data_IF_118485002844
#
_entry.id   IF_118485002844
#
_cell.length_a   1.000
_cell.length_b   1.000
_cell.length_c   1.000
_cell.angle_alpha   90.00
_cell.angle_beta   90.00
_cell.angle_gamma   90.00
#
_symmetry.space_group_name_H-M   'P 1'
#
loop_
_entity.id
_entity.type
_entity.pdbx_description
1 polymer ?
#
# COMPACT_ATOMS: atom_id res chain seq x y z
N UNK A 1 -19.01 2.28 1.87
CA UNK A 1 -18.29 0.71 2.83
C UNK A 1 -17.78 -0.06 1.66
N UNK A 2 -18.90 -0.79 0.85
CA UNK A 2 -18.31 -2.09 -0.31
C UNK A 2 -16.93 -1.56 -0.81
N UNK A 3 -16.91 -0.18 -1.42
CA UNK A 3 -15.99 -0.04 -2.85
C UNK A 3 -14.43 -0.05 -2.05
N UNK A 4 -14.65 0.77 -0.46
CA UNK A 4 -13.26 0.87 0.08
C UNK A 4 -13.06 -0.62 0.67
N UNK A 5 -13.43 -1.00 0.90
CA UNK A 5 -13.37 -3.23 1.36
C UNK A 5 -12.62 -3.80 0.39
N UNK A 6 -13.32 -3.43 -0.68
CA UNK A 6 -13.16 -4.00 -2.07
C UNK A 6 -11.81 -3.60 -2.13
N UNK A 7 -11.48 -2.47 -2.25
CA UNK A 7 -10.12 -1.57 -2.50
C UNK A 7 -9.07 -2.16 -2.06
N UNK A 8 -9.24 -2.50 -0.34
CA UNK A 8 -8.40 -2.93 0.33
C UNK A 8 -8.05 -4.34 0.30
N UNK A 9 -8.93 -5.22 -0.30
CA UNK A 9 -8.89 -6.89 -0.82
C UNK A 9 -7.70 -6.60 -2.20
N UNK A 10 -7.86 -5.17 -2.80
CA UNK A 10 -7.67 -5.69 -4.65
C UNK A 10 -6.14 -4.94 -4.35
N UNK A 11 -5.89 -4.24 -2.94
CA UNK A 11 -4.67 -3.36 -3.29
C UNK A 11 -3.50 -4.30 -2.68
N UNK A 12 -3.38 -5.75 -2.62
CA UNK A 12 -2.38 -6.67 -2.83
C UNK A 12 -1.73 -7.25 -1.39
N UNK A 13 -2.46 -6.74 -0.30
CA UNK A 13 -2.40 -7.04 0.93
C UNK A 13 -2.76 -8.54 0.95
N UNK A 14 -3.76 -8.99 0.73
CA UNK A 14 -4.48 -10.34 1.10
C UNK A 14 -4.34 -11.38 0.11
N UNK A 15 -4.52 -10.94 -1.32
CA UNK A 15 -4.14 -11.52 -2.25
C UNK A 15 -2.98 -11.31 -3.51
N UNK A 16 -1.93 -12.52 -3.36
CA UNK A 16 -1.12 -12.39 -3.46
C UNK A 16 -0.85 -13.01 -5.89
N UNK A 17 -2.04 -13.74 -5.64
CA UNK A 17 -2.27 -14.15 -6.86
C UNK A 17 -3.86 -13.90 -7.26
N UNK A 18 -3.99 -13.17 -8.77
CA UNK A 18 -4.84 -12.54 -8.87
C UNK A 18 -5.39 -13.17 -10.37
N UNK A 19 -6.68 -13.30 -10.83
CA UNK A 19 -6.40 -13.91 -12.49
C UNK A 19 -6.56 -12.81 -13.31
N UNK A 20 -5.62 -12.83 -14.51
CA UNK A 20 -5.34 -11.58 -15.62
C UNK A 20 -6.14 -10.44 -15.47
N UNK A 21 -7.81 -10.68 -15.86
CA UNK A 21 -8.55 -9.70 -16.11
C UNK A 21 -8.81 -8.57 -14.71
N UNK A 22 -8.67 -9.36 -13.73
CA UNK A 22 -8.40 -8.43 -12.26
C UNK A 22 -7.07 -7.78 -12.17
N UNK A 23 -6.26 -8.13 -12.46
CA UNK A 23 -4.82 -7.77 -12.38
C UNK A 23 -4.67 -6.13 -12.97
N UNK A 24 -5.45 -5.72 -13.69
CA UNK A 24 -5.60 -4.00 -13.66
C UNK A 24 -6.22 -3.16 -12.40
N UNK A 25 -7.39 -4.01 -11.54
CA UNK A 25 -7.87 -3.45 -10.99
C UNK A 25 -6.89 -3.08 -9.56
N UNK A 26 -5.71 -3.37 -9.24
CA UNK A 26 -4.94 -2.98 -8.64
C UNK A 26 -4.55 -1.96 -8.58
N UNK A 27 -4.18 -1.47 -10.06
CA UNK A 27 -3.67 -0.22 -10.38
C UNK A 27 -5.30 0.86 -10.15
N UNK A 28 -6.18 0.49 -10.01
CA UNK A 28 -7.31 1.50 -9.76
C UNK A 28 -7.46 1.76 -7.85
N UNK A 29 -6.85 1.17 -7.64
CA UNK A 29 -7.16 0.85 -5.59
C UNK A 29 -6.30 1.72 -5.12
N UNK A 30 -7.07 3.23 -4.70
CA UNK A 30 -6.29 4.19 -4.09
C UNK A 30 -5.58 3.97 -3.03
N UNK A 31 -6.20 2.48 -2.22
CA UNK A 31 -5.66 2.32 -1.28
C UNK A 31 -4.41 1.29 -1.22
N UNK A 32 -4.06 0.89 -2.29
CA UNK A 32 -2.22 0.66 -2.78
C UNK A 32 -1.47 1.82 -2.39
N UNK A 33 -1.89 2.90 -3.45
CA UNK A 33 -0.68 3.95 -3.26
C UNK A 33 -0.95 4.60 -2.29
N UNK A 34 -1.95 5.03 -1.39
CA UNK A 34 -2.01 5.57 -0.28
C UNK A 34 -1.35 4.79 0.75
N UNK A 35 -1.17 3.34 1.29
CA UNK A 35 -0.65 2.22 1.83
C UNK A 35 1.28 2.30 1.71
N UNK A 36 1.77 2.28 0.69
CA UNK A 36 2.67 2.24 -0.57
C UNK A 36 3.69 3.44 -0.06
N UNK A 37 2.91 4.50 -0.29
CA UNK A 37 3.00 5.88 0.52
C UNK A 37 3.53 6.47 1.25
N UNK A 38 2.52 5.73 2.64
CA UNK A 38 2.21 5.67 3.99
C UNK A 38 3.36 5.24 4.51
N UNK A 39 3.73 3.61 4.39
CA UNK A 39 5.16 2.77 4.51
C UNK A 39 6.12 3.94 4.02
N UNK A 40 6.39 4.08 2.86
CA UNK A 40 7.65 4.58 2.19
C UNK A 40 8.29 5.76 2.72
N UNK A 41 7.45 6.76 3.41
CA UNK A 41 7.21 7.94 3.97
C UNK A 41 7.66 7.69 5.73
N UNK A 42 7.72 6.35 6.54
CA UNK A 42 7.46 5.85 7.74
C UNK A 42 8.96 5.63 7.36
N UNK A 43 8.94 4.33 7.02
CA UNK A 43 10.32 4.17 6.88
C UNK A 43 11.05 4.13 6.26
N UNK A 44 11.19 5.22 5.24
CA UNK A 44 12.58 5.85 4.61
C UNK A 44 13.41 6.56 5.44
N UNK A 45 12.92 6.67 6.67
CA UNK A 45 13.87 7.56 7.92
C UNK A 45 15.01 6.26 8.04
N UNK A 46 16.97 7.06 8.12
CA UNK A 46 17.68 6.24 8.76
C UNK A 46 17.29 5.52 10.02
N UNK A 47 16.47 6.21 10.57
CA UNK A 47 16.89 5.68 11.89
C UNK A 47 15.45 4.52 12.28
N UNK A 48 14.53 4.30 11.64
CA UNK A 48 13.29 3.80 11.65
C UNK A 48 14.32 1.97 11.41
N UNK A 49 15.15 1.86 12.51
CA UNK A 49 15.54 0.60 12.99
C UNK A 49 14.70 -0.22 14.21
N UNK A 50 14.14 -1.11 13.17
CA UNK A 50 13.53 -2.39 14.67
C UNK A 50 14.48 -3.27 14.80
N UNK A 51 14.21 -3.64 16.10
CA UNK A 51 15.19 -4.15 17.22
C UNK A 51 14.64 -5.98 16.34
N UNK A 52 15.13 -6.78 16.64
CA UNK A 52 15.19 -8.44 16.76
C UNK A 52 14.82 -8.47 17.60
N UNK A 53 13.90 -9.94 17.62
CA UNK A 53 13.66 -10.18 18.99
C UNK A 53 14.50 -11.13 19.62
N UNK A 54 14.88 -10.90 20.93
CA UNK A 54 15.97 -11.94 21.23
C UNK A 54 16.10 -13.38 21.39
N UNK A 55 16.88 -14.10 21.20
CA UNK A 55 16.79 -15.16 20.98
C UNK A 55 15.82 -15.94 22.91
N UNK A 56 14.82 -16.63 22.39
CA UNK A 56 13.87 -17.19 23.62
C UNK A 56 13.20 -16.46 23.80
N UNK A 57 12.98 -14.90 23.04
CA UNK A 57 11.37 -14.42 23.03
C UNK A 57 10.27 -14.88 22.12
N UNK A 58 10.83 -16.10 21.58
CA UNK A 58 9.72 -16.33 19.79
C UNK A 58 9.47 -17.41 20.72
N UNK A 59 7.79 -17.70 20.47
CA UNK A 59 7.33 -19.30 20.64
C UNK A 59 8.02 -20.26 19.62
N UNK A 60 8.33 -21.57 20.32
CA UNK A 60 9.34 -22.67 19.12
C UNK A 60 8.67 -22.56 18.27
N UNK A 61 9.57 -22.80 16.88
CA UNK A 61 8.88 -22.95 15.52
C UNK A 61 8.32 -21.67 14.50
N UNK A 62 9.06 -20.36 15.13
CA UNK A 62 8.89 -19.18 14.76
C UNK A 62 10.22 -19.06 14.36
N UNK A 63 10.60 -18.84 12.78
CA UNK A 63 12.13 -18.40 12.61
C UNK A 63 11.66 -16.58 12.47
N UNK A 64 12.32 -15.86 12.87
CA UNK A 64 12.56 -14.80 13.04
C UNK A 64 12.85 -14.20 11.31
N UNK A 65 12.39 -12.91 10.88
CA UNK A 65 13.05 -12.42 9.70
C UNK A 65 14.72 -11.91 9.77
N UNK A 66 15.27 -11.84 10.84
CA UNK A 66 16.30 -11.29 11.04
C UNK A 66 16.98 -12.38 11.05
N UNK A 67 17.12 -14.12 10.74
CA UNK A 67 18.21 -14.94 10.40
C UNK A 67 17.85 -15.47 9.37
N UNK A 68 18.54 -14.30 8.31
CA UNK A 68 18.34 -14.04 7.35
C UNK A 68 20.10 -14.24 6.06
N UNK A 69 21.31 -14.44 7.28
CA UNK A 69 22.49 -15.01 7.19
C UNK A 69 23.35 -15.58 8.26
N UNK A 70 24.64 -15.54 8.26
CA UNK A 70 25.97 -16.26 8.92
C UNK A 70 25.94 -15.38 9.91
N UNK A 71 25.77 -14.34 10.41
CA UNK A 71 25.07 -13.16 11.27
C UNK A 71 24.58 -12.78 12.28
N UNK A 72 23.61 -13.12 13.43
CA UNK A 72 22.30 -12.65 13.92
C UNK A 72 22.10 -11.34 13.58
N UNK A 73 21.39 -10.40 12.67
CA UNK A 73 21.78 -9.39 12.65
C UNK A 73 20.25 -8.74 14.40
N UNK A 74 20.98 -7.43 14.45
CA UNK A 74 20.17 -7.24 16.28
C UNK A 74 19.25 -6.55 15.64
N UNK A 75 19.47 -5.20 14.30
CA UNK A 75 18.88 -4.36 13.74
C UNK A 75 18.04 -4.89 12.67
N UNK A 76 16.74 -4.72 12.49
CA UNK A 76 16.58 -5.11 10.58
C UNK A 76 15.97 -3.11 10.45
N UNK A 77 16.83 -2.82 9.24
CA UNK A 77 16.32 -1.40 8.88
C UNK A 77 14.47 -1.59 7.93
N UNK A 78 13.51 -0.48 8.08
CA UNK A 78 12.46 -0.53 7.39
C UNK A 78 12.85 -0.64 6.07
N UNK A 79 13.81 -0.32 5.61
CA UNK A 79 13.92 -0.56 3.96
C UNK A 79 13.78 -1.57 3.43
N UNK A 80 14.31 -2.86 4.26
CA UNK A 80 13.87 -4.44 3.99
C UNK A 80 12.72 -4.85 4.26
N UNK A 81 11.85 -4.03 5.30
CA UNK A 81 10.56 -4.47 5.24
C UNK A 81 9.85 -4.00 3.67
N UNK A 82 9.90 -2.47 3.11
CA UNK A 82 9.38 -1.93 2.08
C UNK A 82 10.07 -3.35 0.63
N UNK A 83 11.06 -3.67 0.83
CA UNK A 83 11.50 -4.68 -0.24
C UNK A 83 10.90 -6.14 -0.36
N UNK A 84 10.46 -6.41 0.95
CA UNK A 84 10.07 -7.86 1.31
C UNK A 84 8.24 -7.79 0.45
N UNK A 85 7.49 -6.50 0.70
CA UNK A 85 6.35 -6.31 0.70
C UNK A 85 6.58 -6.08 -0.93
N UNK A 86 7.30 -5.93 -1.84
CA UNK A 86 7.56 -5.17 -2.77
C UNK A 86 6.37 -4.10 -3.71
N UNK A 87 6.88 -2.95 -2.30
CA UNK A 87 6.70 -1.74 -2.25
C UNK A 87 7.44 -0.70 -3.03
N UNK A 88 8.89 -1.40 -3.31
CA UNK A 88 9.72 -0.41 -3.88
C UNK A 88 9.93 -0.17 -5.68
N UNK A 89 8.62 -0.73 -5.73
CA UNK A 89 8.48 -0.61 -7.79
C UNK A 89 8.38 0.46 -8.10
N UNK A 90 7.84 1.35 -7.40
CA UNK A 90 7.52 3.12 -7.67
C UNK A 90 7.59 3.93 -6.52
N UNK A 91 8.52 5.09 -6.73
CA UNK A 91 9.08 5.93 -5.72
C UNK A 91 7.81 6.45 -5.22
N UNK A 92 8.04 7.07 -3.95
CA UNK A 92 6.93 7.68 -3.22
C UNK A 92 6.23 9.03 -3.89
N UNK A 93 6.92 9.91 -4.84
CA UNK A 93 6.02 10.80 -5.13
C UNK A 93 5.31 10.37 -6.26
N UNK A 94 5.42 9.04 -7.04
CA UNK A 94 5.06 8.73 -8.21
C UNK A 94 3.76 8.13 -7.23
N UNK A 95 3.45 7.88 -6.06
CA UNK A 95 2.43 7.03 -5.79
C UNK A 95 1.40 8.38 -5.02
N UNK A 96 2.30 9.72 -4.83
CA UNK A 96 1.52 10.99 -4.78
C UNK A 96 0.85 11.28 -5.68
N UNK A 97 1.74 11.51 -6.92
CA UNK A 97 0.84 11.80 -8.19
C UNK A 97 -0.42 11.14 -8.74
N UNK A 98 -0.08 9.83 -8.35
CA UNK A 98 -1.43 9.44 -8.32
C UNK A 98 -2.22 9.33 -8.05
N UNK A 99 -2.46 9.51 -6.37
CA UNK A 99 -3.35 9.88 -5.77
C UNK A 99 -4.14 11.26 -5.97
N UNK A 100 -3.40 11.90 -6.14
CA UNK A 100 -3.54 13.57 -6.85
C UNK A 100 -4.54 13.31 -8.04
N UNK A 101 -3.99 12.49 -8.66
CA UNK A 101 -4.89 12.72 -10.26
C UNK A 101 -6.25 11.72 -9.73
N UNK A 102 -6.31 10.73 -9.07
CA UNK A 102 -7.49 9.93 -8.75
C UNK A 102 -8.16 10.91 -7.95
N UNK A 103 -7.45 11.86 -7.19
CA UNK A 103 -8.72 12.86 -6.27
C UNK A 103 -9.43 13.55 -7.18
N UNK A 104 -8.58 14.71 -8.38
CA UNK A 104 -9.02 15.59 -9.09
C UNK A 104 -9.98 14.15 -10.18
N UNK A 105 -9.84 13.40 -10.60
CA UNK A 105 -11.02 12.67 -11.22
C UNK A 105 -12.19 12.39 -10.90
N UNK A 106 -11.93 11.81 -9.25
CA UNK A 106 -13.44 11.92 -8.14
C UNK A 106 -13.83 13.05 -8.36
N UNK A 107 -13.43 14.58 -8.07
CA UNK A 107 -14.24 15.89 -8.38
C UNK A 107 -14.94 16.17 -9.68
N UNK A 108 -14.19 16.01 -10.42
CA UNK A 108 -14.98 15.99 -11.86
C UNK A 108 -16.27 15.27 -12.39
N UNK A 109 -15.99 13.95 -11.63
CA UNK A 109 -16.87 13.24 -12.05
C UNK A 109 -18.18 13.66 -11.06
N UNK A 110 -17.99 13.72 -9.97
CA UNK A 110 -19.02 14.22 -9.05
C UNK A 110 -19.79 15.82 -9.30
N UNK A 111 -18.90 16.42 -9.57
CA UNK A 111 -19.12 17.99 -10.60
C UNK A 111 -20.17 17.84 -11.64
N UNK A 112 -19.70 16.67 -12.41
CA UNK A 112 -20.74 16.67 -13.79
C UNK A 112 -21.77 15.73 -13.65
N UNK A 113 -21.63 15.01 -12.25
CA UNK A 113 -22.46 14.52 -11.77
C UNK A 113 -23.69 15.41 -11.66
N UNK A 114 -23.45 15.81 -10.07
CA UNK A 114 -24.28 17.17 -9.74
C UNK A 114 -24.67 17.78 -11.08
N UNK A 115 -24.02 18.63 -11.55
CA UNK A 115 -24.21 18.79 -12.93
C UNK A 115 -25.42 18.78 -13.89
N UNK A 116 -25.09 17.09 -14.47
CA UNK A 116 -26.00 16.95 -14.74
C UNK A 116 -27.73 16.60 -14.23
N UNK A 117 -27.85 16.01 -12.70
CA UNK A 117 -28.98 16.25 -12.40
C UNK A 117 -29.46 17.29 -11.61
N UNK A 118 -29.08 18.29 -11.45
CA UNK A 118 -29.27 19.90 -11.18
C UNK A 118 -30.12 20.29 -12.98
N UNK A 119 -29.42 19.70 -13.88
CA UNK A 119 -29.91 19.83 -15.31
C UNK A 119 -31.55 19.43 -15.43
N UNK A 120 -31.76 18.49 -15.03
CA UNK A 120 -32.61 17.42 -14.86
C UNK A 120 -33.55 17.74 -14.26
N UNK A 121 -33.76 18.46 -12.95
CA UNK A 121 -34.53 18.88 -12.23
C UNK A 121 -35.32 20.28 -12.31
N UNK A 122 -34.90 21.26 -13.09
CA UNK A 122 -35.29 21.73 -14.39
C UNK A 122 -36.35 21.56 -14.94
N UNK A 123 -36.04 20.74 -15.64
CA UNK A 123 -37.12 20.50 -16.82
C UNK A 123 -38.36 19.46 -16.08
#
# INVERSE_FOLDING_TARGET
MVFILASMLLGGYYIKYLPFGLYWLRYISFVKYSYSLLVQIQFDSPKAQFRCARPGELPAGQSSICETGDVPLTSISGSSIIENEGLNDLPWYINLIILLGICIVGRVLAYYSLRRNSRRSKE
#
